data_IF_964503156309
#
_entry.id   IF_964503156309
#
_cell.length_a   1.000
_cell.length_b   1.000
_cell.length_c   1.000
_cell.angle_alpha   90.00
_cell.angle_beta   90.00
_cell.angle_gamma   90.00
#
_symmetry.space_group_name_H-M   'P 1'
#
loop_
_entity.id
_entity.type
_entity.pdbx_description
1 polymer ?
#
# COMPACT_ATOMS: atom_id res chain seq x y z
N UNK A 1 -67.36 28.18 43.49
CA UNK A 1 -65.87 28.18 43.26
C UNK A 1 -65.35 27.44 42.79
N UNK A 2 -65.38 27.33 41.24
CA UNK A 2 -64.44 26.17 40.76
C UNK A 2 -63.63 26.84 39.12
N UNK A 3 -62.52 26.96 39.50
CA UNK A 3 -61.80 27.72 38.47
C UNK A 3 -61.77 26.65 37.39
N UNK A 4 -61.69 26.70 35.84
CA UNK A 4 -61.88 26.36 34.92
C UNK A 4 -60.67 25.77 34.78
N UNK A 5 -60.42 24.13 34.45
CA UNK A 5 -58.79 23.76 34.15
C UNK A 5 -58.62 24.04 32.65
N UNK A 6 -57.93 24.82 32.19
CA UNK A 6 -57.11 25.37 31.15
C UNK A 6 -56.58 23.87 29.99
N UNK A 7 -58.26 24.09 29.25
CA UNK A 7 -57.21 22.86 27.95
C UNK A 7 -56.27 23.54 27.47
N UNK A 8 -54.69 23.47 27.14
CA UNK A 8 -54.24 23.62 26.72
C UNK A 8 -53.91 22.78 25.23
N UNK A 9 -54.09 23.06 24.25
CA UNK A 9 -53.71 22.47 23.12
C UNK A 9 -52.88 22.00 23.00
N UNK A 10 -52.18 20.78 23.33
CA UNK A 10 -51.25 20.27 22.92
C UNK A 10 -51.13 20.67 21.17
N UNK A 11 -50.55 21.34 20.68
CA UNK A 11 -50.10 21.33 19.47
C UNK A 11 -49.37 20.48 19.16
N UNK A 12 -50.08 19.37 18.32
CA UNK A 12 -49.36 18.50 17.44
C UNK A 12 -48.07 18.80 17.03
N UNK A 13 -46.81 18.22 17.33
CA UNK A 13 -46.00 18.25 16.82
C UNK A 13 -45.85 17.48 15.82
N UNK A 14 -46.53 18.06 14.45
CA UNK A 14 -46.76 17.29 13.05
C UNK A 14 -45.01 17.48 12.52
N UNK A 15 -43.73 16.83 12.60
CA UNK A 15 -42.60 17.38 12.23
C UNK A 15 -43.34 17.63 10.97
N UNK A 16 -42.96 19.58 10.73
CA UNK A 16 -42.92 20.32 9.63
C UNK A 16 -42.40 19.27 8.44
N UNK A 17 -42.68 19.62 7.14
CA UNK A 17 -42.54 18.38 6.15
C UNK A 17 -41.20 19.01 5.83
N UNK A 18 -40.29 19.86 6.12
CA UNK A 18 -39.13 20.38 6.03
C UNK A 18 -38.25 19.43 6.73
N UNK A 19 -38.59 19.25 7.94
CA UNK A 19 -37.73 18.24 9.31
C UNK A 19 -37.51 17.21 8.07
N UNK A 20 -38.38 16.22 8.02
CA UNK A 20 -38.12 15.10 7.24
C UNK A 20 -37.57 15.50 6.20
N UNK A 21 -37.63 16.03 5.13
CA UNK A 21 -36.53 16.29 3.89
C UNK A 21 -35.35 16.19 4.66
N UNK A 22 -34.72 17.26 5.92
CA UNK A 22 -33.50 17.53 6.13
C UNK A 22 -33.07 16.43 6.81
N UNK A 23 -33.80 15.36 7.31
CA UNK A 23 -33.04 14.30 7.96
C UNK A 23 -33.11 13.06 6.97
N UNK A 24 -33.80 13.28 5.69
CA UNK A 24 -33.55 12.27 4.77
C UNK A 24 -32.10 12.19 3.83
N UNK A 25 -32.31 13.98 3.55
CA UNK A 25 -30.87 13.98 2.81
C UNK A 25 -29.71 14.06 3.84
N UNK A 26 -29.88 14.17 5.22
CA UNK A 26 -28.36 13.67 6.13
C UNK A 26 -28.41 12.36 5.80
N UNK A 27 -29.30 11.25 6.24
CA UNK A 27 -29.30 9.88 5.99
C UNK A 27 -28.85 9.28 4.03
N UNK A 28 -28.97 10.20 3.39
CA UNK A 28 -28.51 10.63 2.28
C UNK A 28 -26.92 10.05 2.24
N UNK A 29 -26.33 11.31 2.70
CA UNK A 29 -25.24 11.73 3.03
C UNK A 29 -24.02 11.04 3.99
N UNK A 30 -24.94 10.21 4.82
CA UNK A 30 -24.80 9.04 5.83
C UNK A 30 -24.26 7.82 5.26
N UNK A 31 -25.70 7.41 3.91
CA UNK A 31 -24.94 6.16 3.25
C UNK A 31 -24.37 6.28 2.30
N UNK A 32 -23.57 7.14 1.71
CA UNK A 32 -22.62 7.68 0.66
C UNK A 32 -21.66 7.69 1.21
N UNK A 33 -20.85 8.06 2.45
CA UNK A 33 -20.14 7.92 3.42
C UNK A 33 -19.60 7.00 3.58
N UNK A 34 -20.43 5.94 4.17
CA UNK A 34 -20.40 4.06 4.28
C UNK A 34 -20.04 3.38 3.47
N UNK A 35 -20.50 3.69 2.52
CA UNK A 35 -20.21 3.07 1.16
C UNK A 35 -18.85 3.09 0.75
N UNK A 36 -18.77 4.92 0.66
CA UNK A 36 -17.00 5.22 0.51
C UNK A 36 -15.98 4.09 1.74
N UNK A 37 -16.81 4.28 3.08
CA UNK A 37 -15.89 4.28 3.74
C UNK A 37 -15.62 2.00 3.73
N UNK A 38 -16.87 1.50 3.20
CA UNK A 38 -16.94 0.12 3.07
C UNK A 38 -15.95 -0.10 1.62
N UNK A 39 -15.93 0.31 0.49
CA UNK A 39 -15.17 -0.07 -0.81
C UNK A 39 -13.73 0.48 -0.02
N UNK A 40 -13.46 1.45 0.66
CA UNK A 40 -11.99 1.82 0.86
C UNK A 40 -11.41 0.60 1.97
N UNK A 41 -12.53 -0.39 2.92
CA UNK A 41 -12.05 -1.16 3.65
C UNK A 41 -11.68 -2.41 2.90
N UNK A 42 -13.01 -2.63 1.98
CA UNK A 42 -12.84 -4.16 1.18
C UNK A 42 -11.52 -3.77 0.10
N UNK A 43 -11.33 -2.61 -0.31
CA UNK A 43 -10.23 -2.30 -1.43
C UNK A 43 -8.89 -2.56 -0.67
N UNK A 44 -8.63 -1.90 0.69
CA UNK A 44 -7.18 -2.50 1.72
C UNK A 44 -7.54 -3.55 1.85
N UNK A 45 -8.31 -4.65 2.14
CA UNK A 45 -7.94 -5.99 2.09
C UNK A 45 -7.94 -6.87 1.17
N UNK A 46 -8.42 -6.62 -0.10
CA UNK A 46 -7.53 -7.05 -1.31
C UNK A 46 -6.66 -6.92 -1.76
N UNK A 47 -5.85 -5.47 -1.44
CA UNK A 47 -4.76 -5.08 -1.39
C UNK A 47 -3.62 -5.48 -0.60
N UNK A 48 -3.98 -6.16 0.50
CA UNK A 48 -3.15 -6.53 1.87
C UNK A 48 -3.01 -7.79 1.64
N UNK A 49 -4.02 -8.43 1.00
CA UNK A 49 -4.32 -10.07 0.86
C UNK A 49 -3.31 -10.39 -0.57
N UNK A 50 -3.54 -9.79 -1.35
CA UNK A 50 -2.81 -10.39 -2.55
C UNK A 50 -1.60 -9.66 -2.55
N UNK A 51 -1.32 -8.58 -1.94
CA UNK A 51 -0.13 -8.26 -1.39
C UNK A 51 1.05 -9.44 -0.87
N UNK A 52 0.39 -10.00 0.22
CA UNK A 52 1.02 -10.87 0.88
C UNK A 52 0.81 -12.32 0.20
N UNK A 53 0.09 -12.16 -0.47
CA UNK A 53 -0.02 -13.87 -1.46
C UNK A 53 0.75 -13.91 -2.71
N UNK A 54 1.45 -12.08 -2.93
CA UNK A 54 2.16 -12.12 -3.98
C UNK A 54 3.76 -12.30 -3.46
N UNK A 55 3.98 -11.63 -2.20
CA UNK A 55 5.14 -11.60 -1.26
C UNK A 55 5.59 -13.07 -1.40
N UNK A 56 4.69 -13.91 -0.31
CA UNK A 56 4.99 -15.11 -0.68
C UNK A 56 5.23 -16.39 -1.69
N UNK A 57 4.45 -16.13 -2.76
CA UNK A 57 4.72 -16.79 -3.73
C UNK A 57 6.44 -16.05 -4.38
N UNK A 58 6.48 -15.02 -4.49
CA UNK A 58 8.05 -14.48 -4.68
C UNK A 58 8.89 -15.02 -3.59
N UNK A 59 8.91 -15.19 -2.41
CA UNK A 59 9.60 -16.06 -1.31
C UNK A 59 9.38 -17.17 -1.58
N UNK A 60 8.77 -18.14 -2.03
CA UNK A 60 8.83 -19.22 -2.76
C UNK A 60 9.48 -19.69 -4.03
N UNK A 61 9.08 -19.38 -4.76
CA UNK A 61 10.16 -18.84 -6.12
C UNK A 61 11.64 -18.77 -5.61
N UNK A 62 11.90 -17.79 -4.87
CA UNK A 62 13.21 -17.51 -4.21
C UNK A 62 13.63 -19.03 -3.80
N UNK A 63 13.35 -19.43 -2.75
CA UNK A 63 13.85 -20.43 -1.80
C UNK A 63 13.52 -21.77 -3.15
N UNK A 64 12.68 -22.08 -4.11
CA UNK A 64 12.89 -22.92 -4.93
C UNK A 64 14.47 -22.58 -5.66
N UNK A 65 14.66 -22.14 -6.27
CA UNK A 65 15.63 -21.64 -6.97
C UNK A 65 16.88 -21.92 -5.92
N UNK A 66 16.97 -21.33 -4.99
CA UNK A 66 17.71 -22.14 -3.78
C UNK A 66 18.60 -23.47 -3.80
N UNK A 67 17.43 -24.39 -3.69
CA UNK A 67 17.10 -25.07 -3.02
C UNK A 67 17.28 -26.24 -4.45
N UNK A 68 17.33 -25.76 -5.76
CA UNK A 68 17.68 -26.51 -6.90
C UNK A 68 19.22 -26.24 -6.77
N UNK A 69 19.59 -24.77 -7.02
CA UNK A 69 20.82 -24.38 -6.44
C UNK A 69 21.66 -24.89 -6.05
N UNK A 70 21.40 -25.49 -4.80
CA UNK A 70 21.98 -26.33 -3.70
C UNK A 70 21.94 -27.90 -3.86
N UNK A 71 20.74 -28.50 -3.58
CA UNK A 71 20.70 -29.60 -4.14
C UNK A 71 21.31 -30.50 -5.27
N UNK A 72 21.49 -29.79 -6.40
CA UNK A 72 21.87 -30.75 -7.10
C UNK A 72 23.60 -30.49 -7.15
N UNK A 73 24.37 -29.18 -6.81
CA UNK A 73 25.86 -29.96 -7.03
C UNK A 73 25.79 -30.68 -5.83
N UNK A 74 25.51 -30.21 -4.72
CA UNK A 74 25.30 -31.64 -3.23
C UNK A 74 25.32 -33.52 -3.78
N UNK A 75 24.07 -33.45 -4.60
CA UNK A 75 23.85 -34.78 -5.50
C UNK A 75 24.86 -34.62 -6.41
N UNK A 76 25.18 -33.85 -7.34
CA UNK A 76 26.68 -34.57 -8.36
C UNK A 76 28.23 -34.43 -7.49
N UNK A 77 28.45 -33.88 -6.53
CA UNK A 77 29.40 -34.02 -5.36
C UNK A 77 29.54 -35.31 -5.24
N UNK A 78 28.25 -36.10 -4.59
CA UNK A 78 28.07 -37.52 -4.10
C UNK A 78 28.52 -38.12 -4.89
N UNK A 79 27.71 -38.29 -6.00
CA UNK A 79 27.50 -39.28 -7.39
C UNK A 79 29.01 -39.54 -7.76
N UNK A 80 29.85 -38.26 -8.24
CA UNK A 80 31.14 -38.36 -8.63
C UNK A 80 32.40 -37.83 -8.10
N UNK A 81 33.21 -39.47 -7.90
CA UNK A 81 34.11 -39.45 -7.22
C UNK A 81 35.57 -38.63 -7.30
N UNK A 82 35.61 -37.71 -8.69
CA UNK A 82 35.98 -36.32 -8.44
C UNK A 82 35.61 -35.10 -7.71
N UNK A 83 34.97 -35.11 -6.46
CA UNK A 83 34.24 -34.51 -5.85
C UNK A 83 34.70 -33.00 -6.37
N UNK A 84 36.13 -32.31 -6.13
CA UNK A 84 36.18 -31.20 -6.09
C UNK A 84 36.68 -30.60 -7.58
N UNK A 85 36.45 -31.47 -8.60
CA UNK A 85 36.64 -30.85 -10.09
C UNK A 85 34.63 -30.57 -10.23
N UNK A 86 33.78 -31.03 -9.81
CA UNK A 86 32.30 -30.99 -9.45
C UNK A 86 32.01 -30.16 -8.79
N UNK A 87 32.83 -30.17 -7.73
CA UNK A 87 32.53 -28.56 -6.80
C UNK A 87 33.01 -27.32 -7.71
N UNK A 88 34.37 -27.27 -8.16
CA UNK A 88 34.69 -26.24 -8.88
C UNK A 88 33.42 -25.98 -10.00
N UNK A 89 33.33 -26.94 -10.69
CA UNK A 89 32.56 -26.77 -12.15
C UNK A 89 31.10 -25.39 -11.45
N UNK A 90 30.36 -26.11 -10.20
CA UNK A 90 29.46 -25.35 -9.92
C UNK A 90 29.95 -24.23 -9.04
N UNK A 91 31.00 -23.81 -8.43
CA UNK A 91 31.56 -22.73 -8.00
C UNK A 91 31.12 -21.91 -9.25
N UNK A 92 32.01 -22.18 -10.17
CA UNK A 92 32.44 -21.25 -11.67
C UNK A 92 30.28 -20.96 -12.22
N UNK A 93 29.60 -21.80 -12.36
CA UNK A 93 28.18 -21.56 -12.83
C UNK A 93 27.52 -20.93 -11.53
N UNK A 94 28.01 -20.34 -10.18
CA UNK A 94 27.02 -19.61 -9.44
C UNK A 94 28.03 -18.18 -9.30
N UNK A 95 29.62 -18.12 -9.95
CA UNK A 95 29.88 -17.12 -10.08
C UNK A 95 29.50 -16.09 -11.41
N UNK A 96 28.86 -17.03 -12.34
CA UNK A 96 28.54 -16.94 -13.98
C UNK A 96 27.35 -16.22 -13.28
N UNK A 97 26.38 -16.55 -13.04
CA UNK A 97 25.09 -16.81 -12.30
C UNK A 97 25.15 -15.26 -11.67
N UNK A 98 25.89 -15.07 -10.36
CA UNK A 98 25.75 -13.93 -9.81
C UNK A 98 26.14 -12.72 -10.42
N UNK A 99 27.05 -12.93 -10.80
CA UNK A 99 28.20 -12.09 -11.80
C UNK A 99 27.15 -11.12 -12.54
N UNK A 100 26.97 -12.35 -13.64
CA UNK A 100 25.62 -11.65 -14.62
C UNK A 100 24.35 -10.72 -14.12
N UNK A 101 23.61 -11.39 -13.03
CA UNK A 101 22.88 -10.44 -12.35
C UNK A 101 23.18 -9.58 -11.59
N UNK A 102 24.55 -9.11 -10.88
CA UNK A 102 25.39 -8.18 -10.48
C UNK A 102 25.38 -7.09 -11.61
N UNK A 103 25.32 -7.51 -12.53
CA UNK A 103 25.89 -6.61 -13.78
C UNK A 103 24.73 -5.96 -14.10
N UNK A 104 23.62 -6.96 -14.67
CA UNK A 104 22.17 -6.70 -15.35
C UNK A 104 22.00 -5.83 -14.26
N UNK A 105 21.44 -6.06 -12.91
CA UNK A 105 20.83 -5.03 -11.38
C UNK A 105 22.09 -3.68 -11.71
N UNK A 106 22.99 -3.92 -11.86
CA UNK A 106 24.12 -2.59 -11.67
C UNK A 106 23.27 -1.76 -13.26
N UNK A 107 23.36 -2.25 -14.44
CA UNK A 107 22.98 -1.98 -15.62
C UNK A 107 22.05 -0.91 -15.72
N UNK A 108 21.06 -1.76 -14.69
CA UNK A 108 19.17 -1.17 -14.43
C UNK A 108 19.30 -0.07 -13.20
N UNK A 109 20.12 -0.12 -12.53
CA UNK A 109 20.16 0.96 -11.09
C UNK A 109 20.43 2.05 -11.93
N UNK A 110 19.38 3.06 -12.31
CA UNK A 110 19.52 4.11 -12.42
C UNK A 110 18.97 4.69 -10.95
N UNK A 111 20.17 5.13 -10.49
CA UNK A 111 19.62 5.87 -9.38
C UNK A 111 20.08 7.15 -9.29
N UNK A 112 19.64 7.77 -10.83
CA UNK A 112 19.77 9.26 -10.86
C UNK A 112 18.25 10.00 -9.89
N UNK A 113 18.56 10.36 -9.05
CA UNK A 113 17.73 11.50 -8.06
C UNK A 113 17.19 11.89 -9.10
N UNK A 114 15.62 11.71 -9.12
CA UNK A 114 15.11 12.73 -10.11
C UNK A 114 14.99 13.98 -9.70
N UNK A 115 16.03 14.68 -10.89
CA UNK A 115 16.23 16.04 -10.61
C UNK A 115 15.05 17.50 -10.62
N UNK A 116 13.78 17.00 -11.35
CA UNK A 116 12.88 17.58 -11.29
C UNK A 116 12.13 17.73 -10.07
N UNK A 117 12.06 16.51 -10.02
CA UNK A 117 10.94 16.19 -7.72
C UNK A 117 12.14 17.01 -6.83
N UNK A 118 13.47 17.12 -7.41
CA UNK A 118 14.15 18.06 -6.16
C UNK A 118 13.72 19.52 -6.87
N UNK A 119 14.06 19.73 -7.77
CA UNK A 119 13.50 21.14 -7.97
C UNK A 119 12.33 21.75 -7.48
N UNK A 120 11.29 21.07 -7.94
CA UNK A 120 9.65 21.08 -7.31
C UNK A 120 9.73 21.47 -5.62
N UNK A 121 10.51 20.70 -4.92
CA UNK A 121 10.43 20.51 -3.95
C UNK A 121 11.50 21.89 -3.20
N UNK A 122 12.07 22.27 -3.67
CA UNK A 122 12.97 23.55 -3.45
C UNK A 122 12.12 24.70 -3.77
N UNK A 123 11.05 24.75 -4.96
CA UNK A 123 10.31 25.51 -5.02
C UNK A 123 9.29 26.00 -4.34
N UNK A 124 8.82 24.50 -3.84
CA UNK A 124 7.91 24.78 -3.21
C UNK A 124 7.85 25.40 -1.71
N UNK A 125 9.29 25.03 -1.15
CA UNK A 125 10.12 25.24 0.16
C UNK A 125 10.04 26.49 0.04
N UNK A 126 10.57 26.93 -1.03
CA UNK A 126 11.09 29.00 -1.24
C UNK A 126 9.62 29.56 -1.10
N UNK A 127 8.05 28.89 -1.92
CA UNK A 127 7.26 29.55 -2.08
C UNK A 127 6.54 29.93 -0.23
N UNK A 128 6.74 28.46 0.43
CA UNK A 128 6.10 28.02 1.43
C UNK A 128 6.58 29.18 3.04
N UNK A 129 8.48 29.56 2.65
CA UNK A 129 8.74 30.05 3.36
C UNK A 129 8.47 31.59 3.36
N UNK A 130 8.08 32.00 1.67
CA UNK A 130 7.76 33.23 1.67
C UNK A 130 6.67 33.51 1.89
N UNK A 131 5.43 32.80 2.23
CA UNK A 131 4.08 32.81 2.84
C UNK A 131 4.18 33.30 4.64
N UNK A 132 5.34 32.17 5.10
CA UNK A 132 5.68 32.47 6.28
C UNK A 132 6.11 33.76 6.92
N UNK A 133 6.84 34.70 5.83
CA UNK A 133 7.58 35.86 6.00
C UNK A 133 6.64 36.88 5.79
N UNK A 134 5.51 36.88 4.80
CA UNK A 134 4.88 37.77 4.26
C UNK A 134 3.47 38.19 5.26
N UNK A 135 3.21 37.31 5.86
CA UNK A 135 2.30 37.03 6.77
C UNK A 135 2.40 37.80 8.54
N UNK A 136 3.71 37.87 8.60
CA UNK A 136 4.08 38.70 9.71
C UNK A 136 4.11 40.25 9.72
N UNK A 137 3.47 40.78 8.83
CA UNK A 137 3.62 42.72 9.32
C UNK A 137 1.97 42.66 8.95
#
# INVERSE_FOLDING_TARGET
MQPALNGRPRADARPKSGELLSDAMQDAHRLVSLEIALAKQELREIVTTNLIAAACLAAAGIFAIFAVLVAVPVLVVVLVPWHWEAALVWAIAYLAIGGGLALYGRSRLSLRLPTRTIESLKENKEWALHQLRSTGK
#
